data_IF_914564966232
#
_entry.id   IF_914564966232
#
_cell.length_a   1.000
_cell.length_b   1.000
_cell.length_c   1.000
_cell.angle_alpha   90.00
_cell.angle_beta   90.00
_cell.angle_gamma   90.00
#
_symmetry.space_group_name_H-M   'P 1'
#
loop_
_entity.id
_entity.type
_entity.pdbx_description
1 polymer ?
#
# COMPACT_ATOMS: atom_id res chain seq x y z
N UNK A 1 0.86 -20.15 -16.43
CA UNK A 1 -0.16 -18.42 -16.20
C UNK A 1 1.21 -17.44 -16.50
N UNK A 2 1.16 -16.91 -16.47
CA UNK A 2 2.23 -15.79 -16.96
C UNK A 2 1.81 -14.16 -16.71
N UNK A 3 2.22 -13.67 -15.48
CA UNK A 3 1.95 -12.33 -14.85
C UNK A 3 2.48 -10.93 -15.06
N UNK A 4 1.92 -10.16 -16.40
CA UNK A 4 2.81 -8.65 -15.70
C UNK A 4 2.27 -8.50 -14.36
N UNK A 5 3.72 -7.67 -13.60
CA UNK A 5 3.45 -6.81 -12.38
C UNK A 5 4.19 -5.41 -12.88
N UNK A 6 3.15 -4.44 -12.57
CA UNK A 6 3.57 -3.34 -12.50
C UNK A 6 3.63 -2.67 -11.09
N UNK A 7 4.89 -1.95 -10.62
CA UNK A 7 5.39 -1.26 -9.26
C UNK A 7 6.09 -2.42 -8.61
N UNK A 8 6.57 -3.49 -9.89
CA UNK A 8 7.58 -4.69 -8.82
C UNK A 8 8.85 -4.43 -8.23
N UNK A 9 9.30 -3.57 -9.01
CA UNK A 9 10.71 -2.30 -7.70
C UNK A 9 10.03 -1.86 -6.58
N UNK A 10 9.08 -1.56 -6.02
CA UNK A 10 8.58 -0.63 -4.83
C UNK A 10 8.25 -1.91 -3.79
N UNK A 11 8.24 -1.10 -2.40
CA UNK A 11 7.96 -1.97 -1.54
C UNK A 11 7.00 -2.96 -1.36
N UNK A 12 5.61 -2.55 -1.78
CA UNK A 12 4.70 -4.08 -2.03
C UNK A 12 5.20 -5.40 -3.20
N UNK A 13 5.68 -4.17 -3.93
CA UNK A 13 6.09 -5.34 -5.10
C UNK A 13 7.35 -6.15 -4.99
N UNK A 14 8.35 -5.83 -4.19
CA UNK A 14 9.47 -6.67 -4.06
C UNK A 14 9.06 -7.82 -2.68
N UNK A 15 8.01 -7.65 -2.54
CA UNK A 15 7.16 -9.43 -1.89
C UNK A 15 6.24 -10.26 -2.29
N UNK A 16 5.05 -9.33 -3.33
CA UNK A 16 4.22 -9.19 -4.28
C UNK A 16 5.45 -10.76 -5.30
N UNK A 17 6.31 -10.44 -6.12
CA UNK A 17 7.16 -10.91 -7.44
C UNK A 17 7.17 -12.59 -6.48
N UNK A 18 8.27 -12.07 -5.71
CA UNK A 18 9.21 -13.62 -5.08
C UNK A 18 7.79 -14.61 -4.73
N UNK A 19 6.79 -13.89 -4.05
CA UNK A 19 5.23 -14.74 -3.85
C UNK A 19 4.99 -15.75 -5.29
N UNK A 20 4.67 -14.81 -6.31
CA UNK A 20 4.19 -15.66 -7.25
C UNK A 20 4.78 -17.12 -7.64
N UNK A 21 6.03 -16.00 -8.26
CA UNK A 21 7.47 -16.86 -8.37
C UNK A 21 7.47 -18.26 -7.95
N UNK A 22 7.08 -18.71 -6.39
CA UNK A 22 7.42 -19.28 -5.84
C UNK A 22 5.84 -20.46 -5.61
N UNK A 23 5.18 -19.51 -6.34
CA UNK A 23 3.67 -20.37 -6.63
C UNK A 23 3.66 -21.13 -7.86
N UNK A 24 4.29 -20.68 -8.29
CA UNK A 24 4.62 -21.71 -9.94
C UNK A 24 4.38 -20.35 -10.85
N UNK A 25 4.15 -19.41 -10.66
CA UNK A 25 3.93 -18.20 -12.02
C UNK A 25 4.90 -17.32 -12.52
N UNK A 26 4.99 -17.71 -13.91
CA UNK A 26 5.65 -17.08 -14.37
C UNK A 26 5.91 -15.33 -14.15
N UNK A 27 6.36 -14.37 -14.37
CA UNK A 27 6.30 -13.13 -13.91
C UNK A 27 7.23 -12.29 -15.11
N UNK A 28 6.61 -11.12 -15.56
CA UNK A 28 7.14 -10.31 -16.40
C UNK A 28 6.82 -8.82 -15.37
N UNK A 29 8.03 -7.96 -15.23
CA UNK A 29 7.94 -7.06 -14.49
C UNK A 29 8.17 -5.95 -15.09
N UNK A 30 7.31 -5.11 -15.21
CA UNK A 30 7.72 -3.34 -16.02
C UNK A 30 8.44 -2.46 -14.73
N UNK A 31 9.15 -2.13 -15.23
CA UNK A 31 9.89 -1.30 -14.33
C UNK A 31 10.24 0.05 -15.09
N UNK A 32 10.78 1.12 -14.16
CA UNK A 32 11.38 2.86 -15.05
C UNK A 32 12.87 2.37 -14.97
N UNK A 33 13.55 3.22 -15.94
CA UNK A 33 15.10 2.59 -16.35
C UNK A 33 15.77 3.35 -15.01
N UNK A 34 15.53 4.29 -14.06
CA UNK A 34 16.03 4.42 -12.84
C UNK A 34 15.87 3.55 -12.00
N UNK A 35 14.87 2.08 -11.68
CA UNK A 35 14.22 1.91 -10.77
C UNK A 35 15.02 0.73 -10.49
N UNK A 36 15.53 0.70 -8.86
CA UNK A 36 16.58 -0.40 -8.15
C UNK A 36 15.93 -1.45 -8.38
N UNK A 37 16.52 -2.69 -8.99
CA UNK A 37 16.16 -3.80 -9.18
C UNK A 37 16.44 -4.67 -8.01
N UNK A 38 17.48 -4.26 -7.30
CA UNK A 38 18.61 -5.73 -6.58
C UNK A 38 18.03 -6.55 -5.52
N UNK A 39 16.85 -5.99 -4.99
CA UNK A 39 15.80 -6.83 -4.30
C UNK A 39 15.85 -8.06 -4.58
N UNK A 40 15.61 -7.73 -6.20
CA UNK A 40 14.54 -8.93 -7.31
C UNK A 40 15.54 -9.86 -8.46
N UNK A 41 17.02 -9.44 -8.03
CA UNK A 41 18.17 -9.74 -8.77
C UNK A 41 18.35 -11.24 -9.10
N UNK A 42 18.15 -11.99 -7.82
CA UNK A 42 18.37 -13.18 -8.15
C UNK A 42 17.28 -14.09 -8.43
N UNK A 43 15.97 -13.20 -8.94
CA UNK A 43 14.37 -13.97 -9.20
C UNK A 43 14.77 -14.13 -10.57
N UNK A 44 13.95 -15.63 -11.60
CA UNK A 44 13.96 -15.93 -12.68
C UNK A 44 12.89 -14.69 -13.28
N UNK A 45 13.08 -13.01 -13.46
CA UNK A 45 12.21 -12.29 -13.44
C UNK A 45 12.60 -11.93 -15.05
N UNK A 46 10.98 -11.59 -16.19
CA UNK A 46 11.35 -11.29 -17.34
C UNK A 46 11.18 -9.70 -17.25
N UNK A 47 12.25 -8.83 -17.20
CA UNK A 47 12.16 -7.18 -17.18
C UNK A 47 11.81 -6.34 -18.54
N UNK A 48 10.75 -5.39 -18.49
CA UNK A 48 10.52 -4.84 -19.54
C UNK A 48 10.32 -3.48 -19.35
N UNK A 49 11.61 -3.06 -19.62
CA UNK A 49 11.97 -0.87 -19.30
C UNK A 49 10.56 -0.40 -19.65
N UNK A 50 9.73 0.85 -19.59
CA UNK A 50 8.71 1.71 -20.16
C UNK A 50 8.29 2.74 -18.84
N UNK A 51 7.11 3.07 -19.69
CA UNK A 51 6.39 3.81 -18.70
C UNK A 51 4.80 3.90 -18.71
N UNK A 52 4.15 3.89 -17.45
CA UNK A 52 2.55 3.57 -17.50
C UNK A 52 1.76 4.49 -18.27
N UNK A 53 2.22 5.73 -18.52
CA UNK A 53 1.27 7.03 -19.71
C UNK A 53 1.64 6.07 -21.10
N UNK A 54 2.39 5.05 -21.59
CA UNK A 54 2.42 4.81 -22.98
C UNK A 54 1.41 3.69 -22.99
N UNK A 55 0.23 3.73 -23.45
CA UNK A 55 -0.90 2.35 -23.64
C UNK A 55 -0.67 2.00 -24.69
N UNK A 56 0.52 2.32 -25.95
CA UNK A 56 0.68 1.18 -26.63
C UNK A 56 1.65 0.33 -26.46
N UNK A 57 3.23 1.28 -25.72
CA UNK A 57 4.08 0.32 -24.90
C UNK A 57 3.38 -0.37 -24.30
N UNK A 58 2.55 -0.31 -23.52
CA UNK A 58 1.86 -1.38 -21.99
C UNK A 58 0.92 -2.54 -22.98
N UNK A 59 0.72 -2.13 -24.09
CA UNK A 59 0.16 -3.38 -24.87
C UNK A 59 0.99 -4.46 -25.61
N UNK A 60 2.00 -3.46 -25.87
CA UNK A 60 3.43 -4.51 -26.26
C UNK A 60 4.18 -5.33 -25.16
N UNK A 61 3.85 -4.86 -24.12
CA UNK A 61 4.98 -5.67 -22.57
C UNK A 61 3.86 -6.50 -22.23
N UNK A 62 2.93 -6.31 -21.97
CA UNK A 62 1.54 -7.33 -22.08
C UNK A 62 1.22 -8.49 -23.13
N UNK A 63 1.69 -8.58 -24.08
CA UNK A 63 1.39 -9.62 -25.29
C UNK A 63 1.95 -11.01 -24.71
N UNK A 64 1.30 -11.88 -24.56
CA UNK A 64 1.80 -13.20 -23.93
C UNK A 64 1.41 -13.35 -22.79
N UNK A 65 1.31 -12.47 -22.07
CA UNK A 65 0.80 -12.39 -20.59
C UNK A 65 -0.69 -12.72 -20.33
N UNK A 66 -0.84 -13.89 -19.29
CA UNK A 66 -2.51 -14.24 -19.19
C UNK A 66 -3.15 -13.71 -17.69
N UNK A 67 -2.25 -12.77 -17.07
CA UNK A 67 -3.26 -11.53 -16.28
C UNK A 67 -2.15 -10.65 -15.74
N UNK A 68 -2.85 -9.46 -15.05
CA UNK A 68 -2.33 -8.15 -14.77
C UNK A 68 -2.45 -7.75 -12.87
N UNK A 69 -1.28 -7.73 -12.32
CA UNK A 69 -0.68 -7.39 -11.15
C UNK A 69 -0.61 -6.09 -11.03
N UNK A 70 -1.37 -4.90 -11.04
CA UNK A 70 -1.09 -3.97 -11.16
C UNK A 70 -1.04 -3.00 -9.18
N UNK A 71 0.71 -3.10 -9.05
CA UNK A 71 1.10 -2.75 -7.64
C UNK A 71 1.78 -0.78 -7.75
N UNK A 72 1.35 -0.40 -8.83
CA UNK A 72 1.74 1.13 -9.32
C UNK A 72 0.49 1.36 -8.67
N UNK A 73 0.83 2.59 -7.94
CA UNK A 73 -0.17 4.06 -7.14
C UNK A 73 -1.41 4.24 -8.29
N UNK A 74 -2.36 4.14 -7.95
CA UNK A 74 -3.49 4.67 -9.07
C UNK A 74 -3.47 6.05 -9.34
N UNK A 75 -3.04 7.15 -7.74
CA UNK A 75 -3.07 7.66 -7.69
C UNK A 75 -2.13 8.32 -9.07
N UNK A 76 -1.19 8.21 -9.42
CA UNK A 76 -0.73 8.74 -11.00
C UNK A 76 -1.54 8.76 -11.83
N UNK A 77 -2.64 8.46 -11.85
CA UNK A 77 -3.46 8.50 -13.35
C UNK A 77 -3.07 8.22 -14.59
N UNK A 78 -2.95 6.82 -13.99
CA UNK A 78 -1.89 5.89 -15.40
C UNK A 78 -3.53 5.08 -15.40
N UNK A 79 -4.66 4.81 -15.14
CA UNK A 79 -5.44 3.81 -15.08
C UNK A 79 -6.44 3.27 -16.75
N UNK A 80 -6.15 4.60 -17.03
CA UNK A 80 -6.58 4.60 -18.72
C UNK A 80 -6.21 3.55 -19.34
N UNK A 81 -4.78 4.28 -19.46
CA UNK A 81 -3.40 3.48 -20.33
C UNK A 81 -3.13 2.12 -20.21
N UNK A 82 -3.61 1.87 -18.80
CA UNK A 82 -3.11 0.28 -18.52
C UNK A 82 -4.15 -0.41 -18.72
N UNK A 83 -5.70 0.04 -18.36
CA UNK A 83 -7.30 -0.57 -18.94
C UNK A 83 -6.79 -1.00 -20.48
N UNK A 84 -6.70 0.20 -21.02
CA UNK A 84 -6.92 -0.11 -22.70
C UNK A 84 -5.52 -1.35 -23.15
N UNK A 85 -4.28 -0.72 -22.57
CA UNK A 85 -3.13 -1.83 -22.83
C UNK A 85 -3.72 -3.10 -22.81
N UNK A 86 -4.48 -3.45 -21.84
CA UNK A 86 -4.69 -4.13 -21.14
C UNK A 86 -5.96 -5.49 -22.03
N UNK A 87 -6.62 -4.56 -22.48
CA UNK A 87 -7.91 -4.59 -23.58
C UNK A 87 -7.25 -5.01 -25.04
N UNK A 88 -6.27 -4.55 -25.16
CA UNK A 88 -5.63 -5.16 -26.27
C UNK A 88 -4.52 -6.23 -26.51
N UNK A 89 -3.91 -6.55 -25.30
CA UNK A 89 -3.13 -7.27 -25.25
C UNK A 89 -4.11 -8.92 -24.66
N UNK A 90 -5.37 -8.74 -24.78
CA UNK A 90 -5.96 -9.70 -24.28
C UNK A 90 -6.41 -10.13 -23.25
N UNK A 91 -5.77 -9.81 -21.91
CA UNK A 91 -5.95 -9.89 -20.86
C UNK A 91 -7.38 -9.86 -19.86
N UNK A 92 -8.14 -10.88 -19.42
CA UNK A 92 -9.03 -10.91 -18.63
C UNK A 92 -8.73 -10.63 -16.98
N UNK A 93 -8.27 -11.33 -16.67
CA UNK A 93 -7.87 -11.05 -15.15
C UNK A 93 -6.58 -10.07 -14.58
N UNK A 94 -7.37 -9.22 -14.06
CA UNK A 94 -6.60 -7.83 -13.49
C UNK A 94 -6.67 -8.23 -11.50
N UNK A 95 -5.77 -8.05 -11.19
CA UNK A 95 -5.69 -7.31 -9.46
C UNK A 95 -5.28 -6.08 -9.73
N UNK A 96 -5.88 -5.00 -9.08
CA UNK A 96 -5.25 -3.64 -8.87
C UNK A 96 -5.05 -3.34 -6.71
N UNK A 97 -4.10 -2.26 -6.96
CA UNK A 97 -3.77 -2.52 -6.02
C UNK A 97 -3.86 -0.81 -5.32
N UNK A 98 -5.38 -0.47 -4.75
CA UNK A 98 -5.81 0.74 -4.41
C UNK A 98 -5.43 1.33 -3.05
N UNK A 99 -5.77 1.75 -2.04
CA UNK A 99 -5.82 2.50 -0.71
C UNK A 99 -7.33 2.58 -0.11
N UNK A 100 -7.47 2.12 1.24
CA UNK A 100 -8.78 2.97 2.10
C UNK A 100 -8.55 4.29 1.81
N UNK A 101 -7.38 4.97 1.73
CA UNK A 101 -7.08 6.17 1.61
C UNK A 101 -8.34 7.02 0.63
N UNK A 102 -9.20 6.31 -0.11
CA UNK A 102 -10.05 6.75 -0.92
C UNK A 102 -11.84 7.22 0.44
N UNK A 103 -11.31 6.49 1.37
CA UNK A 103 -12.53 7.09 2.15
C UNK A 103 -12.46 7.97 3.00
N UNK A 104 -11.07 8.49 3.26
CA UNK A 104 -10.53 9.85 4.31
C UNK A 104 -11.80 10.88 3.65
N UNK A 105 -11.96 11.53 5.06
CA UNK A 105 -13.06 12.92 5.15
C UNK A 105 -12.25 14.46 4.40
N UNK A 106 -10.52 14.07 4.19
CA UNK A 106 -10.23 15.16 3.81
C UNK A 106 -10.22 15.69 2.56
N UNK A 107 -9.98 16.72 1.95
CA UNK A 107 -9.97 17.05 0.39
C UNK A 107 -8.53 16.87 -0.03
N UNK A 108 -8.67 15.71 0.18
CA UNK A 108 -7.55 15.22 -0.78
C UNK A 108 -7.06 14.84 -2.12
N UNK A 109 -6.42 15.70 -2.78
CA UNK A 109 -6.34 15.93 -4.56
C UNK A 109 -6.15 14.43 -4.81
N UNK A 110 -4.98 13.48 -4.09
CA UNK A 110 -4.95 12.43 -4.68
C UNK A 110 -6.18 11.29 -4.27
N UNK A 111 -6.96 11.59 -3.04
CA UNK A 111 -8.41 10.60 -3.52
C UNK A 111 -9.32 10.82 -4.36
N UNK A 112 -9.44 12.18 -5.04
CA UNK A 112 -10.81 12.23 -5.95
C UNK A 112 -9.84 11.49 -7.23
N UNK A 113 -8.32 11.23 -7.45
CA UNK A 113 -7.38 10.69 -8.61
C UNK A 113 -7.94 9.14 -8.41
N UNK A 114 -7.72 8.83 -7.56
CA UNK A 114 -7.84 7.55 -7.10
C UNK A 114 -9.40 6.28 -7.21
N UNK A 115 -10.60 7.27 -6.55
CA UNK A 115 -11.84 7.39 -6.92
C UNK A 115 -12.40 7.18 -7.91
N UNK A 116 -11.71 7.93 -9.11
CA UNK A 116 -11.86 8.05 -10.51
C UNK A 116 -11.23 6.84 -11.01
N UNK A 117 -10.02 6.37 -10.51
CA UNK A 117 -9.28 5.45 -11.28
C UNK A 117 -10.09 4.06 -11.02
N UNK A 118 -10.77 3.69 -9.93
CA UNK A 118 -11.64 2.60 -9.23
C UNK A 118 -12.78 2.86 -10.12
N UNK A 119 -13.14 3.88 -10.68
CA UNK A 119 -14.81 3.63 -11.28
C UNK A 119 -14.25 3.09 -12.81
N UNK A 120 -13.31 3.79 -13.19
CA UNK A 120 -12.71 3.15 -14.67
C UNK A 120 -12.58 1.88 -14.78
N UNK A 121 -11.73 1.06 -13.43
CA UNK A 121 -11.81 -0.14 -13.39
C UNK A 121 -12.94 -0.88 -13.15
N UNK A 122 -13.86 -0.53 -12.42
CA UNK A 122 -14.90 -1.21 -12.47
C UNK A 122 -15.82 -1.23 -13.55
N UNK A 123 -15.60 0.06 -14.33
CA UNK A 123 -16.69 -0.30 -15.48
C UNK A 123 -15.75 -0.78 -16.82
N UNK A 124 -14.45 -1.24 -16.63
CA UNK A 124 -13.50 -1.84 -17.96
C UNK A 124 -13.76 -2.92 -18.39
N UNK A 125 -14.92 -3.87 -18.13
CA UNK A 125 -15.34 -5.27 -18.40
C UNK A 125 -13.82 -5.95 -18.08
N UNK A 126 -13.26 -5.89 -17.56
CA UNK A 126 -11.81 -6.88 -17.05
C UNK A 126 -12.70 -7.63 -15.97
N UNK A 127 -11.98 -9.02 -15.90
CA UNK A 127 -12.54 -10.03 -14.96
C UNK A 127 -11.88 -9.20 -13.69
N UNK A 128 -11.71 -8.25 -12.93
CA UNK A 128 -10.85 -7.14 -11.77
C UNK A 128 -11.03 -7.69 -10.53
N UNK A 129 -10.28 -7.58 -9.65
CA UNK A 129 -10.14 -7.27 -8.12
C UNK A 129 -9.80 -6.03 -7.73
N UNK A 130 -10.27 -5.27 -6.66
CA UNK A 130 -9.56 -4.04 -6.33
C UNK A 130 -9.17 -4.58 -4.96
N UNK A 131 -8.06 -4.62 -4.40
CA UNK A 131 -7.76 -4.36 -3.32
C UNK A 131 -7.30 -3.27 -2.85
N UNK A 132 -7.84 -2.83 -1.52
CA UNK A 132 -7.94 -1.55 -1.09
C UNK A 132 -7.04 -1.99 0.27
N UNK A 133 -5.52 -2.12 0.91
CA UNK A 133 -4.90 -1.87 1.59
C UNK A 133 -5.17 -0.76 2.39
N UNK A 134 -4.74 -0.64 4.15
CA UNK A 134 -4.83 0.37 4.94
C UNK A 134 -3.38 0.83 5.37
N UNK A 135 -2.81 1.38 6.16
CA UNK A 135 -1.28 1.41 5.68
C UNK A 135 -0.48 0.32 5.56
N UNK A 136 0.54 -0.03 4.90
CA UNK A 136 0.89 -1.02 4.63
C UNK A 136 2.65 -0.48 5.70
N UNK A 137 3.27 -1.69 5.96
CA UNK A 137 4.28 -2.08 6.99
C UNK A 137 5.16 -2.90 6.55
N UNK A 138 6.15 -2.96 7.06
CA UNK A 138 7.08 -4.11 7.51
C UNK A 138 8.46 -4.69 6.46
N UNK A 139 8.97 -3.40 6.43
CA UNK A 139 10.49 -3.27 6.03
C UNK A 139 11.17 -1.71 5.68
N UNK A 140 12.18 -1.61 6.22
CA UNK A 140 13.14 0.06 5.99
C UNK A 140 12.47 0.92 4.72
N UNK A 141 11.82 -0.21 3.62
CA UNK A 141 11.16 0.83 2.36
C UNK A 141 9.60 1.54 2.69
N UNK A 142 9.26 0.76 3.46
CA UNK A 142 7.53 1.93 4.45
C UNK A 142 8.36 3.11 4.88
N UNK A 143 7.41 3.86 4.57
CA UNK A 143 7.55 5.64 4.99
C UNK A 143 6.90 6.07 6.29
N UNK A 144 6.55 5.52 7.09
CA UNK A 144 5.08 5.85 7.88
C UNK A 144 5.67 5.22 9.27
N UNK A 145 6.06 3.48 9.42
CA UNK A 145 5.92 3.01 10.85
C UNK A 145 7.41 2.61 10.62
N UNK A 146 8.52 2.70 9.50
CA UNK A 146 9.65 3.07 10.16
C UNK A 146 10.48 4.51 10.83
N UNK A 147 9.99 5.09 10.14
CA UNK A 147 10.38 6.48 10.75
C UNK A 147 10.01 6.49 12.04
N UNK A 148 8.70 6.13 12.10
CA UNK A 148 8.28 5.97 13.83
C UNK A 148 8.94 5.20 14.58
N UNK A 149 9.78 3.92 14.07
CA UNK A 149 10.41 2.79 14.85
C UNK A 149 11.70 3.69 14.88
N UNK A 150 12.49 4.31 14.23
CA UNK A 150 14.05 4.95 14.08
C UNK A 150 13.76 5.72 14.84
N UNK A 151 12.72 6.70 15.23
CA UNK A 151 12.86 7.83 15.98
C UNK A 151 12.87 7.23 17.46
N UNK A 152 11.70 6.65 17.42
CA UNK A 152 11.55 6.11 18.90
C UNK A 152 13.16 4.88 19.25
N UNK A 153 14.24 4.97 18.25
CA UNK A 153 15.27 4.45 18.67
C UNK A 153 16.28 4.99 19.92
N UNK A 154 16.37 6.45 18.78
CA UNK A 154 16.83 7.40 19.38
C UNK A 154 16.28 8.08 20.57
N UNK A 155 14.88 8.24 20.39
CA UNK A 155 14.09 9.25 21.67
C UNK A 155 13.35 8.65 22.17
N UNK A 156 13.33 8.72 23.69
CA UNK A 156 12.54 8.08 24.75
C UNK A 156 10.96 9.28 24.76
N UNK A 157 11.17 10.08 24.08
CA UNK A 157 9.52 11.14 24.13
C UNK A 157 9.56 11.18 23.31
N UNK A 158 8.44 11.12 22.65
CA UNK A 158 7.16 10.88 21.32
C UNK A 158 6.71 11.69 21.76
N UNK A 159 6.22 12.75 20.47
CA UNK A 159 5.27 13.97 20.19
C UNK A 159 4.20 13.23 19.59
N UNK A 160 3.20 13.21 20.27
CA UNK A 160 1.43 13.06 19.75
C UNK A 160 1.08 13.91 19.00
N UNK A 161 0.57 14.27 18.10
CA UNK A 161 -0.18 15.65 17.66
C UNK A 161 -1.76 15.14 17.40
N UNK A 162 -2.59 15.62 18.78
CA UNK A 162 -3.45 15.02 19.54
C UNK A 162 -3.63 14.20 20.59
N UNK A 163 -5.01 13.34 20.71
CA UNK A 163 -4.89 12.82 21.95
C UNK A 163 -4.39 11.41 22.09
N UNK A 164 -4.01 11.18 20.44
CA UNK A 164 -3.73 10.08 19.93
C UNK A 164 -4.70 8.28 20.58
N UNK A 165 -6.19 9.12 20.44
CA UNK A 165 -7.03 7.67 20.06
C UNK A 165 -7.59 7.49 19.19
N UNK A 166 -7.46 8.11 17.99
CA UNK A 166 -7.86 7.92 16.55
C UNK A 166 -7.17 6.24 16.51
N UNK A 167 -8.26 5.48 16.06
CA UNK A 167 -7.83 4.30 15.06
C UNK A 167 -6.83 4.45 13.80
N UNK A 168 -6.30 3.63 14.09
CA UNK A 168 -5.29 2.91 13.37
C UNK A 168 -5.27 1.69 12.59
N UNK A 169 -5.44 1.05 11.93
CA UNK A 169 -5.34 -0.47 11.41
C UNK A 169 -4.09 -0.92 10.37
N UNK A 170 -2.41 -0.29 10.64
CA UNK A 170 -1.48 -1.20 9.96
C UNK A 170 -1.50 -2.59 9.32
N UNK A 171 -1.45 -2.74 8.22
CA UNK A 171 -1.16 -3.81 7.64
C UNK A 171 0.37 -4.42 7.46
N UNK A 172 0.77 -5.87 7.55
CA UNK A 172 1.49 -6.01 7.14
C UNK A 172 2.08 -6.65 5.41
N UNK A 173 3.20 -6.11 4.77
CA UNK A 173 3.48 -6.21 3.81
C UNK A 173 3.36 -7.50 3.12
N UNK A 174 3.26 -8.76 3.83
CA UNK A 174 3.32 -9.72 3.51
C UNK A 174 2.13 -10.23 3.51
N UNK A 175 1.22 -9.78 4.62
CA UNK A 175 -0.19 -10.14 4.20
C UNK A 175 -0.80 -9.61 3.15
N UNK A 176 -0.56 -8.36 2.52
CA UNK A 176 -0.75 -7.50 1.32
C UNK A 176 -0.56 -8.38 0.15
N UNK A 177 0.50 -8.96 0.30
CA UNK A 177 1.29 -10.07 -0.75
C UNK A 177 0.00 -10.97 -1.11
N UNK A 178 0.04 -11.61 0.39
CA UNK A 178 -0.98 -13.27 0.30
C UNK A 178 -2.31 -12.78 -0.19
N UNK A 179 -2.58 -11.28 0.01
CA UNK A 179 -4.17 -11.08 -0.65
C UNK A 179 -4.13 -11.34 -2.27
N UNK A 180 -3.19 -10.37 -2.62
CA UNK A 180 -2.83 -10.25 -3.91
C UNK A 180 -2.84 -12.22 -4.83
N UNK A 181 -1.75 -12.80 -4.03
CA UNK A 181 -1.83 -13.99 -4.43
C UNK A 181 -3.55 -14.77 -4.38
N UNK A 182 -3.86 -14.64 -3.09
CA UNK A 182 -5.17 -15.70 -3.18
C UNK A 182 -6.45 -14.71 -3.60
N UNK A 183 -6.30 -13.78 -4.07
CA UNK A 183 -7.54 -13.12 -4.95
C UNK A 183 -7.25 -13.41 -6.36
N UNK A 184 -6.06 -14.09 -6.92
CA UNK A 184 -5.80 -14.43 -8.11
C UNK A 184 -6.11 -14.88 -8.90
N UNK A 185 -6.51 -16.15 -8.07
CA UNK A 185 -6.31 -17.60 -8.34
C UNK A 185 -8.06 -17.93 -8.00
N UNK A 186 -8.70 -16.85 -7.80
CA UNK A 186 -9.69 -17.32 -6.99
C UNK A 186 -11.20 -16.52 -7.62
N UNK A 187 -11.62 -17.05 -8.20
CA UNK A 187 -12.57 -16.58 -8.73
C UNK A 187 -14.28 -15.85 -8.54
N UNK A 188 -14.48 -15.86 -6.84
CA UNK A 188 -14.98 -15.49 -6.28
C UNK A 188 -14.71 -13.72 -6.18
N UNK A 189 -13.81 -13.35 -6.64
CA UNK A 189 -13.22 -12.31 -6.01
C UNK A 189 -13.26 -11.16 -7.41
N UNK A 190 -13.59 -12.26 -8.60
CA UNK A 190 -13.85 -11.50 -9.81
C UNK A 190 -15.16 -10.20 -9.48
N UNK A 191 -14.92 -9.12 -10.45
CA UNK A 191 -15.84 -7.71 -10.42
C UNK A 191 -15.91 -6.90 -8.42
N UNK A 192 -15.22 -7.65 -7.58
CA UNK A 192 -15.21 -7.05 -6.02
C UNK A 192 -13.89 -6.40 -5.86
N UNK A 193 -14.25 -5.75 -5.08
CA UNK A 193 -12.90 -4.05 -4.05
C UNK A 193 -13.08 -4.67 -2.67
N UNK A 194 -12.19 -4.79 -2.03
CA UNK A 194 -12.06 -5.66 -0.70
C UNK A 194 -11.07 -4.95 0.20
N UNK A 195 -11.46 -4.59 1.30
CA UNK A 195 -10.61 -3.77 2.31
C UNK A 195 -9.79 -4.96 2.82
N UNK A 196 -8.36 -4.37 2.58
CA UNK A 196 -7.43 -5.43 3.02
C UNK A 196 -6.52 -4.49 4.29
N UNK A 197 -6.92 -5.02 5.52
CA UNK A 197 -6.80 -4.18 6.61
C UNK A 197 -5.79 -5.21 7.77
N UNK A 198 -5.46 -4.52 8.58
CA UNK A 198 -4.21 -5.77 10.09
C UNK A 198 -5.60 -6.24 10.73
N UNK A 199 -5.45 -7.19 11.04
CA UNK A 199 -6.04 -7.82 12.06
C UNK A 199 -6.94 -6.73 13.37
N UNK A 200 -6.13 -6.04 13.75
CA UNK A 200 -6.89 -5.48 14.94
C UNK A 200 -6.87 -3.64 14.81
N UNK A 201 -8.06 -2.97 14.94
CA UNK A 201 -8.10 -1.45 14.79
C UNK A 201 -7.15 -1.22 16.07
N UNK A 202 -6.38 -0.17 16.54
CA UNK A 202 -5.68 0.40 17.36
C UNK A 202 -5.56 1.54 17.40
N UNK A 203 -5.66 2.26 18.48
CA UNK A 203 -5.68 3.94 18.76
C UNK A 203 -4.04 4.27 18.75
N UNK A 204 -3.44 5.46 18.33
CA UNK A 204 -1.86 5.87 17.43
C UNK A 204 -1.27 5.50 18.66
N UNK A 205 -2.06 5.47 20.39
CA UNK A 205 -1.39 5.47 21.80
C UNK A 205 -0.80 3.85 21.68
N UNK A 206 -1.94 3.30 21.31
CA UNK A 206 -1.26 1.26 21.54
C UNK A 206 -0.17 1.39 20.16
N UNK A 207 -0.75 1.94 19.31
CA UNK A 207 0.71 1.47 18.11
C UNK A 207 1.85 1.63 18.63
N UNK A 208 2.39 3.29 19.12
CA UNK A 208 3.14 3.56 19.93
C UNK A 208 3.90 2.43 21.27
N UNK A 209 2.99 1.87 22.27
CA UNK A 209 3.13 1.08 22.78
C UNK A 209 3.39 -0.13 22.67
N UNK A 210 3.06 -0.17 21.64
CA UNK A 210 3.54 -2.25 20.90
C UNK A 210 4.59 -2.36 20.57
N UNK A 211 4.97 -0.74 19.68
CA UNK A 211 6.11 -0.76 18.95
C UNK A 211 7.11 -1.00 20.34
N UNK A 212 7.24 -0.09 21.54
CA UNK A 212 7.81 0.43 22.26
C UNK A 212 8.80 -0.99 23.36
N UNK A 213 7.24 -2.19 23.82
CA UNK A 213 7.44 -3.13 24.01
C UNK A 213 8.15 -4.59 23.12
N UNK A 214 8.06 -4.22 22.16
CA UNK A 214 8.73 -4.87 21.15
C UNK A 214 10.18 -4.70 21.19
N UNK A 215 10.39 -3.41 21.32
CA UNK A 215 12.09 -2.61 21.63
C UNK A 215 12.33 -2.94 22.60
N UNK A 216 11.94 -3.43 23.84
CA UNK A 216 12.39 -3.44 25.64
C UNK A 216 12.49 -1.95 25.57
N UNK A 217 11.97 -1.08 25.16
CA UNK A 217 12.14 0.75 25.17
C UNK A 217 10.79 1.08 26.36
N UNK A 218 11.21 1.74 27.14
CA UNK A 218 10.43 2.93 28.09
C UNK A 218 10.06 4.18 26.68
N UNK A 219 8.67 4.61 26.71
CA UNK A 219 8.71 5.09 26.12
C UNK A 219 7.63 6.64 26.58
N UNK A 220 7.85 8.09 26.86
CA UNK A 220 6.92 9.04 27.20
C UNK A 220 6.16 10.10 25.80
N UNK A 221 4.62 9.45 26.31
CA UNK A 221 4.16 10.17 25.16
C UNK A 221 4.00 11.62 25.72
N UNK A 222 4.09 12.50 24.62
CA UNK A 222 3.52 14.20 25.07
C UNK A 222 2.63 14.36 24.31
N UNK A 223 1.05 14.73 24.50
CA UNK A 223 0.51 14.80 23.57
C UNK A 223 0.48 16.55 23.58
N UNK A 224 0.65 16.95 22.15
CA UNK A 224 0.10 18.39 21.41
C UNK A 224 -1.07 18.37 20.71
N UNK A 225 -1.63 19.39 21.33
CA UNK A 225 -2.88 19.76 20.46
C UNK A 225 -2.58 19.67 18.98
N UNK A 226 -3.55 19.07 18.38
CA UNK A 226 -3.40 19.32 16.64
C UNK A 226 -3.80 20.73 16.28
N UNK A 227 -4.97 21.00 16.68
CA UNK A 227 -4.97 22.59 15.96
C UNK A 227 -4.15 23.59 16.00
N UNK A 228 -3.61 24.10 17.21
CA UNK A 228 -2.38 25.12 16.79
C UNK A 228 -1.29 24.20 16.29
N UNK A 229 -0.81 23.31 16.32
CA UNK A 229 -0.11 22.92 15.19
C UNK A 229 -0.23 22.57 13.57
N UNK A 230 -1.42 22.17 13.64
CA UNK A 230 -1.84 21.93 12.23
C UNK A 230 -2.13 24.06 11.19
N UNK A 231 -2.32 25.00 12.10
CA UNK A 231 -2.31 26.08 11.90
C UNK A 231 -1.24 26.64 11.47
N UNK A 232 -0.28 26.46 12.58
CA UNK A 232 1.21 26.75 12.11
C UNK A 232 2.03 26.07 10.72
N UNK A 233 1.69 24.68 10.57
CA UNK A 233 2.25 24.05 9.66
C UNK A 233 1.94 24.43 8.31
N UNK A 234 0.13 24.72 8.15
CA UNK A 234 -0.68 25.93 7.10
C UNK A 234 -0.01 27.07 6.90
N UNK A 235 0.35 27.46 7.84
CA UNK A 235 0.86 29.11 7.31
C UNK A 235 2.67 28.85 6.97
N UNK A 236 3.25 27.52 7.55
CA UNK A 236 4.48 27.23 6.73
C UNK A 236 4.78 27.03 5.36
N UNK A 237 3.75 26.29 5.09
CA UNK A 237 3.55 25.57 3.68
C UNK A 237 2.65 26.42 3.11
N UNK A 238 2.45 27.63 3.30
CA UNK A 238 1.92 29.19 2.76
C UNK A 238 3.17 29.88 2.49
N UNK A 239 3.94 30.20 3.22
CA UNK A 239 5.28 30.90 3.20
C UNK A 239 6.45 29.89 2.66
N UNK A 240 5.92 28.37 1.81
CA UNK A 240 7.18 28.04 1.67
C UNK A 240 7.84 27.49 2.44
N UNK A 241 7.89 27.38 3.45
CA UNK A 241 9.08 27.39 4.39
C UNK A 241 9.40 25.41 4.77
N UNK A 242 10.43 25.21 4.57
CA UNK A 242 10.72 23.90 4.27
C UNK A 242 10.27 23.30 5.52
N UNK A 243 9.51 22.33 5.87
CA UNK A 243 9.34 21.81 6.97
C UNK A 243 8.81 20.20 6.88
N UNK A 244 9.36 19.18 7.72
CA UNK A 244 9.58 17.74 7.58
C UNK A 244 8.13 17.08 7.58
N UNK A 245 7.24 17.79 8.66
CA UNK A 245 5.40 17.25 8.50
C UNK A 245 4.76 18.21 8.10
N UNK A 246 3.89 17.43 7.14
CA UNK A 246 2.68 18.75 6.75
C UNK A 246 1.33 18.91 7.41
N UNK A 247 0.55 19.91 6.99
CA UNK A 247 -0.83 20.06 7.73
C UNK A 247 -1.39 18.57 7.72
N UNK A 248 -1.47 17.99 6.50
CA UNK A 248 -2.43 17.27 6.32
C UNK A 248 -1.69 15.82 7.03
N UNK A 249 -0.62 15.85 7.18
CA UNK A 249 -0.08 14.32 8.10
C UNK A 249 -0.72 14.23 9.37
N UNK A 250 -0.58 15.48 9.90
CA UNK A 250 -1.49 15.81 11.08
C UNK A 250 -3.07 15.45 11.37
N UNK A 251 -3.59 15.80 10.03
CA UNK A 251 -4.96 15.54 10.14
C UNK A 251 -5.49 14.24 10.32
N UNK A 252 -4.53 13.57 9.20
CA UNK A 252 -4.71 12.63 8.49
C UNK A 252 -4.80 11.39 10.32
N UNK A 253 -3.68 11.86 11.04
CA UNK A 253 -3.64 11.03 12.44
C UNK A 253 -4.70 11.01 13.27
N UNK A 254 -5.48 12.10 13.00
CA UNK A 254 -6.36 12.65 14.26
C UNK A 254 -7.80 11.93 12.89
N UNK A 255 -8.01 11.19 12.65
CA UNK A 255 -8.95 10.61 11.40
C UNK A 255 -8.77 9.02 11.69
N UNK A 256 -9.82 8.39 12.27
CA UNK A 256 -10.50 7.19 12.37
C UNK A 256 -10.40 6.05 11.14
N UNK A 257 -9.32 5.10 10.94
CA UNK A 257 -9.15 4.08 9.89
C UNK A 257 -9.31 3.06 10.39
N UNK A 258 -10.55 2.46 10.81
CA UNK A 258 -10.58 1.15 11.27
C UNK A 258 -11.52 0.54 9.83
N UNK A 259 -11.30 -0.60 9.09
CA UNK A 259 -12.24 -0.83 8.05
C UNK A 259 -12.40 -3.01 8.74
N UNK A 260 -13.32 -3.05 8.20
CA UNK A 260 -13.76 -4.41 8.05
C UNK A 260 -12.93 -5.36 6.78
N UNK A 261 -12.71 -6.45 7.18
CA UNK A 261 -11.70 -7.16 6.01
C UNK A 261 -12.81 -8.77 6.60
N UNK A 262 -13.77 -8.04 6.37
CA UNK A 262 -14.76 -10.09 6.43
C UNK A 262 -15.13 -10.45 5.43
N UNK A 263 -15.15 -10.03 4.57
CA UNK A 263 -15.57 -10.01 3.20
C UNK A 263 -14.35 -10.76 2.21
N UNK A 264 -13.07 -10.12 2.32
CA UNK A 264 -11.92 -10.73 1.84
C UNK A 264 -11.65 -12.29 2.79
N UNK A 265 -12.16 -12.47 4.03
CA UNK A 265 -12.14 -13.56 4.76
C UNK A 265 -12.70 -14.50 4.21
N UNK A 266 -14.44 -13.97 4.09
CA UNK A 266 -14.93 -14.90 3.52
C UNK A 266 -14.88 -15.59 2.16
N UNK A 267 -14.63 -14.42 1.23
CA UNK A 267 -14.29 -14.88 -0.60
C UNK A 267 -13.13 -15.73 -0.48
N UNK A 268 -11.78 -15.32 0.24
CA UNK A 268 -10.85 -15.60 -0.16
C UNK A 268 -9.96 -16.03 1.07
N UNK A 269 -10.12 -16.06 1.90
CA UNK A 269 -9.60 -16.40 3.53
C UNK A 269 -8.46 -15.65 4.20
N UNK A 270 -9.05 -14.65 3.54
CA UNK A 270 -7.72 -13.10 4.02
C UNK A 270 -7.92 -13.21 5.56
N UNK A 271 -6.42 -13.17 6.34
CA UNK A 271 -6.30 -13.58 7.55
C UNK A 271 -4.83 -12.88 7.85
N UNK A 272 -5.08 -11.22 8.07
CA UNK A 272 -4.00 -10.69 8.11
C UNK A 272 -3.56 -11.04 9.56
N UNK A 273 -1.95 -11.32 10.03
CA UNK A 273 -1.36 -11.24 11.30
C UNK A 273 -1.89 -10.37 12.24
N UNK A 274 -1.42 -10.37 13.42
CA UNK A 274 -1.57 -8.96 14.67
C UNK A 274 -0.43 -8.13 14.55
N UNK A 275 -0.76 -7.09 14.86
CA UNK A 275 0.36 -5.43 14.69
C UNK A 275 1.69 -6.19 15.10
N UNK A 276 1.55 -6.98 16.89
CA UNK A 276 2.40 -7.00 17.46
C UNK A 276 3.10 -8.25 16.63
N UNK A 277 2.90 -9.23 15.91
CA UNK A 277 3.38 -10.43 14.92
C UNK A 277 4.51 -9.69 14.14
N UNK A 278 3.83 -8.55 13.32
CA UNK A 278 4.40 -8.10 12.24
C UNK A 278 5.24 -6.89 12.71
N UNK A 279 5.56 -6.04 13.93
CA UNK A 279 6.31 -5.36 14.39
C UNK A 279 7.72 -6.48 14.77
N UNK A 280 7.40 -7.23 15.71
CA UNK A 280 8.43 -8.77 16.01
C UNK A 280 9.38 -9.04 14.72
N UNK A 281 8.27 -9.14 13.41
CA UNK A 281 9.28 -9.45 12.44
C UNK A 281 10.02 -8.12 12.02
N UNK A 282 9.27 -6.95 11.96
CA UNK A 282 9.91 -6.06 11.13
C UNK A 282 11.45 -5.75 11.72
N UNK A 283 11.08 -5.87 13.96
CA UNK A 283 12.72 -5.55 14.21
C UNK A 283 13.51 -6.50 13.61
N UNK A 284 13.22 -7.59 13.69
CA UNK A 284 14.19 -8.77 13.40
C UNK A 284 14.89 -8.46 11.63
N UNK A 285 14.39 -8.04 10.97
CA UNK A 285 14.70 -7.49 9.32
C UNK A 285 15.13 -6.17 9.82
N UNK A 286 15.58 -5.05 10.57
CA UNK A 286 16.46 -4.26 10.97
C UNK A 286 17.68 -4.40 11.47
#
# INVERSE_FOLDING_TARGET
>A
MKILVTGATGFTGSRVVPLLLNNGYEVRCLYREHSNRESLSQYPIEWVTGDLSNSEFLSKAMQGTDALVNIASLGFGHTDSIITAAKNAGIKRAIFISTTAIFTKLNAKSKKVRVAAELTIESSGLDYTILRPTMIYGSPRDRNMWRLIRFMKISPIIPIFGDGKYLQQPIFVDDVAQAVLSSLSNEKTIGKSYNIAGKQALTYNQVIDTIAKQMNKRVWKIHIPSKPVVGLLTLFEKIRFPFPIKAEQVLRLNEDKAFSYEEASRDFGFSPRSFEEGIKSELFRM
#
